data_IF_979686494213
#
_entry.id   IF_979686494213
#
_cell.length_a   1.000
_cell.length_b   1.000
_cell.length_c   1.000
_cell.angle_alpha   90.00
_cell.angle_beta   90.00
_cell.angle_gamma   90.00
#
_symmetry.space_group_name_H-M   'P 1'
#
loop_
_entity.id
_entity.type
_entity.pdbx_description
1 polymer ?
#
# COMPACT_ATOMS: atom_id res chain seq x y z
N UNK A 1 -4.07 1.28 -19.95
CA UNK A 1 -3.50 0.23 -20.45
C UNK A 1 -3.49 -1.25 -19.63
N UNK A 2 -4.36 -2.37 -19.49
CA UNK A 2 -4.39 -3.34 -18.56
C UNK A 2 -3.59 -4.40 -18.64
N UNK A 3 -2.62 -4.66 -17.42
CA UNK A 3 -2.11 -5.50 -17.28
C UNK A 3 -3.12 -7.07 -17.27
N UNK A 4 -2.28 -8.41 -16.80
CA UNK A 4 -2.85 -9.38 -16.68
C UNK A 4 -2.98 -9.36 -15.12
N UNK A 5 -4.03 -9.43 -13.88
CA UNK A 5 -4.18 -9.69 -13.21
C UNK A 5 -3.33 -10.10 -12.45
N UNK A 6 -2.74 -11.12 -13.25
CA UNK A 6 -1.51 -11.82 -11.89
C UNK A 6 0.03 -10.69 -12.28
N UNK A 7 -0.51 -9.78 -12.51
CA UNK A 7 0.89 -9.05 -13.11
C UNK A 7 1.15 -7.71 -12.16
N UNK A 8 -0.65 -7.51 -12.08
CA UNK A 8 -0.67 -6.32 -10.86
C UNK A 8 -0.29 -6.57 -9.67
N UNK A 9 1.05 -6.20 -9.40
CA UNK A 9 0.98 -6.26 -7.82
C UNK A 9 0.06 -5.55 -6.66
N UNK A 10 -0.46 -5.85 -5.64
CA UNK A 10 -0.99 -4.47 -4.65
C UNK A 10 0.03 -4.13 -3.99
N UNK A 11 1.28 -4.17 -3.69
CA UNK A 11 1.94 -3.15 -3.25
C UNK A 11 2.09 -1.95 -4.80
N UNK A 12 2.46 -2.38 -5.68
CA UNK A 12 2.29 -1.38 -6.82
C UNK A 12 0.75 -0.39 -6.72
N UNK A 13 0.10 -1.11 -7.21
CA UNK A 13 -1.01 -0.55 -6.53
C UNK A 13 -1.42 0.77 -5.11
N UNK A 14 -1.21 0.04 -4.21
CA UNK A 14 -1.03 0.84 -2.79
C UNK A 14 -0.11 2.09 -3.09
N UNK A 15 1.46 2.06 -4.27
CA UNK A 15 2.03 3.09 -3.59
C UNK A 15 1.96 3.91 -5.01
N UNK A 16 1.03 3.59 -6.08
CA UNK A 16 -0.07 4.47 -6.73
C UNK A 16 -0.68 5.55 -6.83
N UNK A 17 -1.50 4.47 -5.48
CA UNK A 17 -2.71 5.02 -5.25
C UNK A 17 -2.29 6.30 -3.72
N UNK A 18 -1.44 6.17 -2.52
CA UNK A 18 -1.65 6.23 -1.05
C UNK A 18 -0.30 6.84 -1.18
N UNK A 19 -0.42 8.19 -0.42
CA UNK A 19 0.65 9.50 -0.38
C UNK A 19 1.97 8.60 0.26
N UNK A 20 1.55 7.54 1.20
CA UNK A 20 2.58 6.97 2.40
C UNK A 20 2.97 7.86 3.04
N UNK A 21 3.06 8.83 3.45
CA UNK A 21 2.84 9.73 4.76
C UNK A 21 2.14 9.87 5.70
N UNK A 22 2.44 8.87 6.65
CA UNK A 22 2.21 8.77 8.23
C UNK A 22 2.27 10.05 8.85
N UNK A 23 3.26 10.65 9.14
CA UNK A 23 3.23 11.51 9.18
C UNK A 23 3.65 13.19 8.28
N UNK A 24 2.99 14.46 8.83
CA UNK A 24 3.65 15.63 7.89
C UNK A 24 5.01 15.94 8.82
N UNK A 25 6.07 15.45 7.90
CA UNK A 25 7.30 16.03 8.52
C UNK A 25 7.89 17.31 7.85
N UNK A 26 6.53 18.58 7.56
CA UNK A 26 7.19 20.09 7.07
C UNK A 26 7.75 20.63 7.99
N UNK A 27 8.91 21.15 7.21
CA UNK A 27 9.49 22.11 8.47
C UNK A 27 8.58 23.06 9.32
N UNK A 28 7.81 23.66 8.63
CA UNK A 28 6.51 24.29 9.45
C UNK A 28 5.90 23.75 10.70
N UNK A 29 5.87 22.21 10.69
CA UNK A 29 5.53 21.50 11.22
C UNK A 29 6.01 21.12 12.47
N UNK A 30 7.38 20.27 12.15
CA UNK A 30 7.93 19.55 12.49
C UNK A 30 9.98 20.05 12.98
N UNK A 31 10.12 20.43 13.83
CA UNK A 31 11.21 21.38 13.74
C UNK A 31 12.61 20.18 14.20
N UNK A 32 11.97 18.87 14.76
CA UNK A 32 13.47 18.23 15.11
C UNK A 32 13.47 17.02 13.84
N UNK A 33 12.91 17.15 12.43
CA UNK A 33 13.19 16.72 11.39
C UNK A 33 14.13 15.65 10.77
N UNK A 34 15.24 16.89 11.11
CA UNK A 34 16.71 16.64 10.63
C UNK A 34 17.50 15.28 11.54
N UNK A 35 16.82 15.31 12.93
CA UNK A 35 17.58 14.18 14.34
C UNK A 35 15.84 13.19 14.63
N UNK A 36 14.89 13.56 13.90
CA UNK A 36 13.69 12.80 14.49
C UNK A 36 13.83 11.19 14.06
N UNK A 37 14.30 10.19 15.11
CA UNK A 37 14.50 9.19 15.04
C UNK A 37 12.68 8.22 14.52
N UNK A 38 11.82 8.82 15.27
CA UNK A 38 10.67 7.89 14.73
C UNK A 38 10.08 7.94 13.26
N UNK A 39 10.75 9.49 12.46
CA UNK A 39 10.30 9.44 10.89
C UNK A 39 10.99 8.36 10.49
N UNK A 40 12.39 7.61 10.92
CA UNK A 40 12.92 6.68 10.27
C UNK A 40 12.08 5.47 10.70
N UNK A 41 12.11 5.32 11.67
CA UNK A 41 11.27 3.96 12.71
C UNK A 41 9.58 3.63 11.53
N UNK A 42 8.98 5.01 11.04
CA UNK A 42 7.70 5.35 10.57
C UNK A 42 8.31 4.79 9.11
N UNK A 43 8.69 4.66 8.45
CA UNK A 43 9.29 4.86 7.35
C UNK A 43 9.93 3.58 6.65
N UNK A 44 10.34 2.43 7.85
CA UNK A 44 11.00 1.29 7.49
C UNK A 44 9.62 0.29 8.04
N UNK A 45 8.49 1.32 9.06
CA UNK A 45 7.04 0.16 9.00
C UNK A 45 6.84 0.03 7.45
N UNK A 46 6.65 1.30 7.04
CA UNK A 46 5.84 1.64 6.01
C UNK A 46 6.13 0.80 4.99
N UNK A 47 7.66 0.70 4.46
CA UNK A 47 8.70 0.11 3.89
C UNK A 47 8.15 -1.52 3.91
N UNK A 48 8.48 -2.46 5.09
CA UNK A 48 7.61 -3.46 5.70
C UNK A 48 6.39 -4.09 5.21
N UNK A 49 5.77 -2.97 5.76
CA UNK A 49 3.76 -3.35 4.93
C UNK A 49 4.32 -3.35 3.37
N UNK A 50 4.58 -2.47 2.83
CA UNK A 50 4.66 -2.80 1.10
C UNK A 50 5.90 -3.93 0.41
N UNK A 51 6.28 -4.24 1.41
CA UNK A 51 7.02 -5.52 0.57
C UNK A 51 6.43 -6.76 1.08
N UNK A 52 5.29 -6.63 2.19
CA UNK A 52 5.06 -7.44 2.37
C UNK A 52 3.23 -7.55 1.30
N UNK A 53 3.02 -6.73 0.61
CA UNK A 53 1.82 -6.47 0.04
C UNK A 53 2.35 -6.56 -1.43
N UNK A 54 3.98 -6.13 -1.70
CA UNK A 54 4.35 -6.70 -2.94
C UNK A 54 4.42 -8.64 -3.11
N UNK A 55 3.98 -9.21 -2.23
CA UNK A 55 3.84 -10.96 -2.74
C UNK A 55 2.50 -10.83 -2.81
N UNK A 56 1.63 -10.63 -3.32
CA UNK A 56 0.25 -10.41 -3.62
C UNK A 56 0.46 -10.26 -4.78
N UNK A 57 -0.60 -10.64 -5.81
CA UNK A 57 -1.32 -9.87 -6.88
C UNK A 57 -2.74 -9.99 -6.81
N UNK A 58 -3.21 -8.87 -8.23
CA UNK A 58 -4.89 -8.78 -8.43
C UNK A 58 -5.40 -10.52 -8.29
N UNK A 59 -4.72 -10.75 -9.35
CA UNK A 59 -5.33 -12.17 -9.14
C UNK A 59 -5.42 -13.26 -8.16
N UNK A 60 -4.63 -13.03 -6.80
CA UNK A 60 -4.77 -13.59 -5.59
C UNK A 60 -5.54 -13.30 -4.97
N UNK A 61 -6.34 -12.02 -4.97
CA UNK A 61 -7.17 -11.83 -4.40
C UNK A 61 -9.15 -12.20 -4.80
N UNK A 62 -8.67 -12.35 -6.00
CA UNK A 62 -10.26 -12.25 -7.11
C UNK A 62 -10.67 -13.94 -7.56
N UNK A 63 -9.21 -14.44 -7.77
CA UNK A 63 -9.63 -16.23 -8.20
C UNK A 63 -9.81 -17.03 -7.23
N UNK A 64 -11.05 -17.79 -8.10
CA UNK A 64 -11.57 -18.80 -6.66
C UNK A 64 -12.34 -18.12 -5.34
N UNK A 65 -12.62 -16.84 -5.49
CA UNK A 65 -13.19 -15.87 -4.25
C UNK A 65 -14.70 -15.82 -4.23
N UNK A 66 -15.05 -16.75 -4.46
CA UNK A 66 -16.86 -17.20 -4.67
C UNK A 66 -17.51 -16.02 -4.06
N UNK A 67 -17.32 -15.83 -2.47
CA UNK A 67 -17.77 -14.99 -1.33
C UNK A 67 -17.60 -13.47 -2.27
N UNK A 68 -16.85 -13.37 -2.94
CA UNK A 68 -16.52 -11.74 -3.44
C UNK A 68 -17.27 -11.38 -3.98
N UNK A 69 -17.09 -12.78 -5.09
CA UNK A 69 -17.91 -12.45 -6.35
C UNK A 69 -19.92 -12.55 -5.99
N UNK A 70 -19.77 -12.71 -5.00
CA UNK A 70 -21.48 -12.94 -4.82
C UNK A 70 -21.68 -11.39 -3.84
N UNK A 71 -20.72 -10.98 -3.57
CA UNK A 71 -21.07 -9.46 -2.82
C UNK A 71 -20.78 -8.57 -3.66
N UNK A 72 -20.25 -8.83 -4.85
CA UNK A 72 -20.15 -7.85 -6.50
C UNK A 72 -21.06 -7.64 -6.93
N UNK A 73 -22.03 -8.92 -7.24
CA UNK A 73 -23.20 -8.83 -8.00
C UNK A 73 -24.48 -8.47 -7.47
N UNK A 74 -24.08 -8.35 -6.18
CA UNK A 74 -25.61 -7.97 -5.83
C UNK A 74 -25.62 -6.25 -5.79
N UNK A 75 -26.90 -5.81 -6.71
CA UNK A 75 -27.37 -4.52 -6.57
C UNK A 75 -27.94 -4.37 -5.49
#
# INVERSE_FOLDING_TARGET
>A
MGKPASAIRIGDVVRELEPLSLVNCSSEFCHITPACRLKQALSKAVQSFLTELDNYTLADLVEENQPLYKLLLVE
#
